data_IF_706970044923
#
_entry.id   IF_706970044923
#
_cell.length_a   1.000
_cell.length_b   1.000
_cell.length_c   1.000
_cell.angle_alpha   90.00
_cell.angle_beta   90.00
_cell.angle_gamma   90.00
#
_symmetry.space_group_name_H-M   'P 1'
#
loop_
_entity.id
_entity.type
_entity.pdbx_description
1 polymer ?
#
# COMPACT_ATOMS: atom_id res chain seq x y z
N UNK A 1 91.71 13.09 -26.27
CA UNK A 1 93.06 12.67 -25.89
C UNK A 1 92.28 11.87 -24.00
N UNK A 2 93.54 10.87 -24.20
CA UNK A 2 93.75 9.66 -22.99
C UNK A 2 92.39 9.30 -22.13
N UNK A 3 92.01 8.30 -22.11
CA UNK A 3 92.60 7.11 -21.73
C UNK A 3 92.86 7.19 -20.15
N UNK A 4 91.97 5.81 -19.16
CA UNK A 4 92.25 4.60 -18.90
C UNK A 4 91.48 3.66 -18.17
N UNK A 5 90.80 2.75 -18.42
CA UNK A 5 91.95 1.02 -18.00
C UNK A 5 91.75 0.69 -16.82
N UNK A 6 90.89 -0.21 -16.14
CA UNK A 6 91.42 -1.18 -15.20
C UNK A 6 90.95 -1.39 -13.39
N UNK A 7 90.33 -2.21 -13.45
CA UNK A 7 90.62 -3.30 -12.57
C UNK A 7 89.52 -4.09 -12.43
N UNK A 8 89.53 -5.89 -12.70
CA UNK A 8 88.66 -6.19 -12.31
C UNK A 8 89.41 -6.90 -11.05
N UNK A 9 88.40 -7.05 -9.95
CA UNK A 9 88.85 -7.83 -8.81
C UNK A 9 87.42 -9.19 -8.49
N UNK A 10 87.83 -10.27 -9.08
CA UNK A 10 87.31 -11.60 -8.50
C UNK A 10 87.14 -11.80 -7.55
N UNK A 11 86.03 -11.95 -6.83
CA UNK A 11 86.22 -12.13 -4.96
C UNK A 11 84.90 -13.64 -5.39
N UNK A 12 85.20 -14.75 -5.48
CA UNK A 12 84.22 -16.12 -5.51
C UNK A 12 83.82 -16.02 -3.87
N UNK A 13 82.69 -15.84 -3.70
CA UNK A 13 81.84 -15.76 -2.06
C UNK A 13 81.10 -16.79 -2.22
N UNK A 14 81.09 -18.20 -1.46
CA UNK A 14 80.44 -18.95 -1.43
C UNK A 14 78.75 -18.72 -1.41
N UNK A 15 77.93 -19.74 -1.66
CA UNK A 15 76.44 -19.62 -1.96
C UNK A 15 76.31 -20.95 -0.87
N UNK A 16 75.83 -20.61 -0.04
CA UNK A 16 75.39 -22.25 1.09
C UNK A 16 73.52 -21.29 0.74
N UNK A 17 73.34 -22.99 -0.06
CA UNK A 17 71.62 -22.73 -0.18
C UNK A 17 70.94 -22.71 1.07
N UNK A 18 70.42 -21.13 1.65
CA UNK A 18 69.42 -21.52 2.77
C UNK A 18 68.54 -21.90 2.33
N UNK A 19 68.16 -23.24 3.02
CA UNK A 19 66.35 -23.85 2.98
C UNK A 19 65.58 -23.03 4.02
N UNK A 20 65.10 -21.98 2.91
CA UNK A 20 63.91 -21.37 3.91
C UNK A 20 62.84 -22.43 3.95
N UNK A 21 63.00 -23.06 5.01
CA UNK A 21 61.44 -24.05 5.28
C UNK A 21 60.46 -22.92 5.43
N UNK A 22 59.86 -22.58 4.03
CA UNK A 22 58.13 -22.56 4.64
C UNK A 22 57.35 -23.04 5.62
N UNK A 23 57.62 -22.44 6.66
CA UNK A 23 55.93 -22.81 7.42
C UNK A 23 54.97 -22.23 6.91
N UNK A 24 53.99 -23.05 6.22
CA UNK A 24 53.05 -22.90 5.62
C UNK A 24 52.16 -22.34 6.95
N UNK A 25 51.67 -21.40 7.12
CA UNK A 25 51.12 -20.65 8.30
C UNK A 25 49.30 -21.24 7.89
N UNK A 26 48.68 -22.46 8.75
CA UNK A 26 47.51 -22.52 8.23
C UNK A 26 47.09 -20.94 7.47
N UNK A 27 46.34 -21.08 6.32
CA UNK A 27 45.53 -20.23 6.06
C UNK A 27 44.30 -19.92 6.64
N UNK A 28 44.44 -18.95 8.00
CA UNK A 28 43.04 -18.97 8.19
C UNK A 28 42.24 -18.39 7.19
N UNK A 29 40.76 -19.13 7.05
CA UNK A 29 39.91 -19.15 6.53
C UNK A 29 39.66 -17.88 6.73
N UNK A 30 39.62 -16.99 6.47
CA UNK A 30 38.77 -16.21 6.37
C UNK A 30 37.34 -16.40 6.66
N UNK A 31 36.64 -16.20 7.85
CA UNK A 31 35.36 -16.71 7.49
C UNK A 31 34.78 -15.11 6.68
N UNK A 32 34.32 -15.23 5.91
CA UNK A 32 33.32 -14.50 5.14
C UNK A 32 32.54 -14.42 5.79
N UNK A 33 32.37 -13.59 6.48
CA UNK A 33 31.40 -13.04 7.12
C UNK A 33 30.50 -12.33 5.96
N UNK A 34 29.79 -13.52 5.18
CA UNK A 34 29.16 -13.20 4.47
C UNK A 34 27.93 -12.54 5.14
N UNK A 35 27.64 -11.51 4.72
CA UNK A 35 26.40 -10.62 4.99
C UNK A 35 25.51 -11.60 4.07
N UNK A 36 24.69 -11.93 4.79
CA UNK A 36 23.78 -12.88 4.13
C UNK A 36 22.80 -11.56 3.20
N UNK A 37 22.94 -12.17 2.09
CA UNK A 37 22.51 -10.89 1.00
C UNK A 37 20.94 -11.14 1.47
N UNK A 38 20.52 -9.86 1.42
CA UNK A 38 18.96 -9.96 2.15
C UNK A 38 18.66 -9.80 0.56
N UNK A 39 17.75 -10.85 0.50
CA UNK A 39 16.62 -11.37 -0.53
C UNK A 39 15.31 -10.91 -0.69
N UNK A 40 14.66 -9.80 -1.27
CA UNK A 40 13.62 -9.24 -0.89
C UNK A 40 12.33 -10.58 -1.21
N UNK A 41 11.72 -10.88 0.11
CA UNK A 41 10.62 -11.59 -0.30
C UNK A 41 9.20 -11.53 -0.50
N UNK A 42 8.50 -11.85 -1.78
CA UNK A 42 7.30 -11.25 -1.86
C UNK A 42 6.03 -11.77 -0.78
N UNK A 43 5.38 -10.96 -0.82
CA UNK A 43 4.20 -11.47 0.37
C UNK A 43 2.80 -10.96 -0.20
N UNK A 44 1.97 -11.69 0.52
CA UNK A 44 0.49 -11.37 -0.07
C UNK A 44 -0.23 -11.46 1.22
N UNK A 45 -0.90 -10.14 1.73
CA UNK A 45 -1.84 -10.04 2.78
C UNK A 45 -3.25 -10.10 2.38
N UNK A 46 -4.21 -11.57 2.47
CA UNK A 46 -5.32 -12.01 2.52
C UNK A 46 -6.19 -11.39 3.41
N UNK A 47 -7.08 -10.20 3.45
CA UNK A 47 -7.92 -10.21 4.35
C UNK A 47 -8.58 -10.99 4.85
N UNK A 48 -9.15 -12.30 4.47
CA UNK A 48 -9.55 -13.43 5.27
C UNK A 48 -9.29 -13.96 5.62
N UNK A 49 -7.67 -14.17 5.57
CA UNK A 49 -6.72 -15.29 6.00
C UNK A 49 -5.80 -14.28 7.56
N UNK A 50 -5.52 -13.53 7.28
CA UNK A 50 -4.40 -12.63 7.87
C UNK A 50 -5.19 -11.59 9.17
N UNK A 51 -5.87 -11.08 8.33
CA UNK A 51 -6.57 -10.02 9.92
C UNK A 51 -7.17 -10.09 10.52
N UNK A 52 -7.27 -9.47 11.20
CA UNK A 52 -8.64 -9.40 12.57
C UNK A 52 -8.88 -7.76 12.51
N UNK A 53 -9.97 -8.07 12.55
CA UNK A 53 -11.03 -6.59 13.47
C UNK A 53 -11.28 -6.42 14.58
N UNK A 54 -10.67 -5.60 15.06
CA UNK A 54 -10.89 -4.95 17.05
C UNK A 54 -12.13 -4.34 17.19
N UNK A 55 -12.33 -3.67 16.01
CA UNK A 55 -13.50 -2.35 15.72
C UNK A 55 -14.24 -2.45 14.73
N UNK A 56 -15.49 -1.51 14.77
CA UNK A 56 -15.75 -0.46 13.33
C UNK A 56 -14.38 0.16 13.24
N UNK A 57 -13.71 0.59 14.02
CA UNK A 57 -12.49 1.75 13.42
C UNK A 57 -11.06 1.31 13.74
N UNK A 58 -11.13 -0.07 13.81
CA UNK A 58 -9.36 -0.42 13.95
C UNK A 58 -9.23 -2.33 14.01
N UNK A 59 -8.32 -2.20 13.22
CA UNK A 59 -8.07 -3.80 13.37
C UNK A 59 -6.55 -4.15 12.76
N UNK A 60 -6.14 -5.05 12.68
CA UNK A 60 -4.64 -5.30 12.41
C UNK A 60 -4.18 -7.10 11.29
N UNK A 61 -3.40 -6.75 10.47
CA UNK A 61 -2.91 -8.04 10.12
C UNK A 61 -1.61 -8.32 10.68
N UNK A 62 -1.12 -9.60 9.91
CA UNK A 62 0.03 -9.77 9.71
C UNK A 62 0.46 -11.44 8.93
N UNK A 63 1.60 -11.03 7.75
CA UNK A 63 1.86 -11.54 6.68
C UNK A 63 3.94 -11.85 6.90
N UNK A 64 3.74 -13.42 7.15
CA UNK A 64 4.89 -13.63 6.90
C UNK A 64 5.81 -15.10 7.49
N UNK A 65 6.61 -15.26 8.15
CA UNK A 65 7.07 -16.66 8.89
C UNK A 65 7.31 -15.69 10.54
N UNK A 66 7.91 -16.92 11.04
CA UNK A 66 8.92 -16.64 12.23
C UNK A 66 10.12 -15.56 11.80
N UNK A 67 11.08 -15.73 10.93
CA UNK A 67 12.02 -14.79 10.78
C UNK A 67 12.23 -13.56 9.70
N UNK A 68 10.34 -13.31 9.45
CA UNK A 68 10.31 -12.18 8.82
C UNK A 68 8.72 -11.87 8.73
N UNK A 69 8.54 -11.16 10.09
CA UNK A 69 6.83 -10.88 9.94
C UNK A 69 6.49 -9.00 9.45
N UNK A 70 5.50 -9.03 8.48
CA UNK A 70 5.56 -7.83 8.69
C UNK A 70 3.57 -7.40 9.01
N UNK A 71 3.87 -6.39 10.20
CA UNK A 71 2.56 -6.42 10.71
C UNK A 71 1.92 -4.90 10.04
N UNK A 72 0.52 -5.13 9.77
CA UNK A 72 -0.05 -3.97 9.27
C UNK A 72 -0.91 -3.66 10.88
N UNK A 73 -1.37 -2.27 10.79
CA UNK A 73 -2.42 -1.94 11.97
C UNK A 73 -2.99 -0.68 10.20
N UNK A 74 -4.43 -1.43 10.92
CA UNK A 74 -5.24 -0.34 9.89
C UNK A 74 -6.35 0.36 10.95
N UNK A 75 -6.63 1.43 11.44
CA UNK A 75 -7.51 2.80 11.94
C UNK A 75 -8.05 3.73 10.94
N UNK A 76 -9.31 4.16 11.50
CA UNK A 76 -10.12 5.23 11.12
C UNK A 76 -9.49 6.74 11.80
N UNK A 77 -8.66 7.22 11.11
CA UNK A 77 -7.86 8.41 11.62
C UNK A 77 -8.94 9.44 11.70
N UNK A 78 -10.04 9.83 10.49
CA UNK A 78 -11.11 10.93 10.84
C UNK A 78 -12.32 10.28 10.13
N UNK A 79 -13.41 11.29 11.06
CA UNK A 79 -14.68 10.83 10.42
C UNK A 79 -14.78 12.60 10.11
N UNK A 80 -16.07 12.71 9.01
CA UNK A 80 -16.54 13.98 8.83
C UNK A 80 -17.83 13.94 10.01
N UNK A 81 -18.38 15.69 9.81
CA UNK A 81 -19.02 16.00 11.12
C UNK A 81 -20.41 15.36 10.79
N UNK A 82 -20.82 14.76 9.35
CA UNK A 82 -22.03 13.68 8.66
C UNK A 82 -21.90 13.15 8.29
N UNK A 83 -20.97 12.31 8.46
CA UNK A 83 -20.89 10.90 8.37
C UNK A 83 -20.91 9.92 9.39
N UNK A 84 -20.72 8.90 9.70
CA UNK A 84 -20.55 7.86 10.78
C UNK A 84 -19.89 6.29 9.97
N UNK A 85 -19.87 5.45 10.62
CA UNK A 85 -19.01 4.62 9.91
C UNK A 85 -20.53 3.60 10.34
N UNK A 86 -20.78 2.40 9.26
CA UNK A 86 -21.86 1.50 9.00
C UNK A 86 -23.01 1.96 8.44
N UNK A 87 -24.17 1.22 8.50
CA UNK A 87 -25.09 1.62 8.23
C UNK A 87 -26.38 2.55 8.53
N UNK A 88 -27.29 3.30 8.11
CA UNK A 88 -27.74 4.49 8.66
C UNK A 88 -28.74 3.76 9.52
N UNK A 89 -29.62 3.01 9.53
CA UNK A 89 -30.24 2.19 10.35
C UNK A 89 -29.21 1.89 11.69
N UNK A 90 -28.73 1.71 11.78
CA UNK A 90 -27.21 1.23 12.63
C UNK A 90 -27.72 -0.02 13.09
N UNK A 91 -28.36 -1.11 12.28
CA UNK A 91 -28.50 -2.29 11.98
C UNK A 91 -26.86 -3.14 11.89
N UNK A 92 -26.36 -2.64 11.06
CA UNK A 92 -24.68 -3.42 10.14
C UNK A 92 -23.68 -2.26 10.52
N UNK A 93 -22.84 -2.73 10.63
CA UNK A 93 -21.12 -1.95 10.69
C UNK A 93 -20.33 -2.72 10.36
N UNK A 94 -20.13 -2.86 8.97
CA UNK A 94 -19.07 -3.24 8.29
C UNK A 94 -17.91 -2.83 7.85
N UNK A 95 -17.93 -1.33 8.59
CA UNK A 95 -16.92 -0.70 8.25
C UNK A 95 -15.86 -1.82 9.11
N UNK A 96 -14.21 -1.54 8.10
CA UNK A 96 -13.30 -2.45 8.38
C UNK A 96 -13.37 -3.93 8.12
N UNK A 97 -14.60 -4.73 8.15
CA UNK A 97 -14.92 -6.47 8.15
C UNK A 97 -14.62 -6.08 6.57
N UNK A 98 -13.95 -8.12 6.80
CA UNK A 98 -13.86 -8.56 5.37
C UNK A 98 -15.44 -8.99 4.87
N UNK A 99 -15.23 -8.34 3.45
CA UNK A 99 -16.89 -9.14 2.61
C UNK A 99 -16.86 -10.53 2.80
N UNK A 100 -18.18 -10.73 2.56
CA UNK A 100 -18.35 -11.92 2.73
C UNK A 100 -18.61 -13.00 1.00
N UNK A 101 -17.84 -11.93 0.43
CA UNK A 101 -18.13 -11.88 -1.04
C UNK A 101 -16.27 -11.72 -1.53
N UNK A 102 -15.90 -12.35 -3.20
CA UNK A 102 -15.15 -11.34 -3.80
C UNK A 102 -15.69 -10.36 -4.60
N UNK A 103 -14.33 -9.67 -4.20
CA UNK A 103 -14.60 -7.80 -4.41
C UNK A 103 -13.91 -7.43 -5.93
N UNK A 104 -14.88 -6.58 -6.54
CA UNK A 104 -14.27 -6.19 -7.91
C UNK A 104 -13.38 -6.92 -9.24
N UNK A 105 -14.51 -8.18 -9.27
CA UNK A 105 -14.11 -9.49 -10.36
C UNK A 105 -12.72 -9.95 -9.77
N UNK A 106 -12.25 -9.91 -8.75
CA UNK A 106 -11.19 -10.91 -8.26
C UNK A 106 -11.45 -12.33 -7.65
N UNK A 107 -10.49 -12.77 -7.27
CA UNK A 107 -10.92 -14.50 -6.04
C UNK A 107 -10.79 -14.01 -4.87
N UNK A 108 -10.53 -12.73 -4.63
CA UNK A 108 -10.27 -12.47 -2.94
C UNK A 108 -11.55 -11.42 -2.42
N UNK A 109 -11.45 -11.80 -1.29
CA UNK A 109 -12.16 -11.02 -0.46
C UNK A 109 -11.79 -9.56 -0.06
N UNK A 110 -12.72 -8.11 -0.12
CA UNK A 110 -11.96 -7.39 0.38
C UNK A 110 -12.29 -7.17 1.73
N UNK A 111 -11.54 -5.84 2.08
CA UNK A 111 -11.48 -4.80 3.30
C UNK A 111 -12.39 -3.48 2.83
N UNK A 112 -13.63 -3.92 3.66
CA UNK A 112 -14.49 -2.58 3.49
C UNK A 112 -14.24 -1.45 4.26
N UNK A 113 -14.35 -0.50 3.53
CA UNK A 113 -14.60 1.00 3.71
C UNK A 113 -15.99 1.82 3.52
N UNK A 114 -16.82 0.99 4.91
CA UNK A 114 -18.49 1.29 4.61
C UNK A 114 -18.92 2.77 5.59
N UNK A 115 -19.60 3.42 5.33
CA UNK A 115 -20.09 4.65 5.93
C UNK A 115 -21.44 4.76 5.54
N UNK A 116 -22.02 5.90 6.04
CA UNK A 116 -23.17 6.55 5.71
C UNK A 116 -23.34 7.85 6.64
N UNK A 117 -24.61 8.73 6.39
CA UNK A 117 -24.98 9.85 6.62
C UNK A 117 -25.28 10.45 8.12
N UNK A 118 -25.01 10.93 9.01
CA UNK A 118 -25.43 10.61 10.07
C UNK A 118 -27.39 11.31 10.10
N UNK A 119 -27.54 12.17 9.02
CA UNK A 119 -29.31 12.34 8.81
C UNK A 119 -28.93 12.02 7.34
N UNK A 120 -30.01 11.71 6.57
CA UNK A 120 -30.74 11.71 5.23
C UNK A 120 -30.73 12.95 5.23
N UNK A 121 -31.47 13.99 5.56
CA UNK A 121 -32.08 14.91 4.94
C UNK A 121 -30.90 15.99 4.64
N UNK A 122 -29.48 15.89 5.52
CA UNK A 122 -28.54 16.51 5.12
C UNK A 122 -28.14 15.91 3.37
N UNK A 123 -28.07 16.51 2.20
CA UNK A 123 -27.70 16.52 1.05
C UNK A 123 -26.29 16.63 1.31
N UNK A 124 -25.51 15.47 0.05
CA UNK A 124 -24.66 15.68 0.11
C UNK A 124 -23.94 16.88 0.00
N UNK A 125 -22.50 17.46 0.25
CA UNK A 125 -22.12 18.43 -0.39
C UNK A 125 -21.93 18.58 -1.99
N UNK A 126 -22.35 20.78 -2.13
CA UNK A 126 -22.12 21.02 -3.39
C UNK A 126 -20.34 20.32 -3.56
N UNK A 127 -20.31 19.71 -4.54
CA UNK A 127 -18.89 19.53 -4.86
C UNK A 127 -17.80 20.33 -4.80
N UNK A 128 -18.15 21.41 -5.27
CA UNK A 128 -17.63 22.73 -5.26
C UNK A 128 -16.84 23.45 -3.95
N UNK A 129 -16.98 22.64 -2.65
CA UNK A 129 -17.19 23.23 -1.14
C UNK A 129 -16.21 22.12 -0.14
N UNK A 130 -15.06 22.32 -0.12
CA UNK A 130 -14.15 21.47 0.10
C UNK A 130 -14.60 21.39 2.16
N UNK A 131 -14.73 21.78 2.38
CA UNK A 131 -15.46 21.61 4.10
C UNK A 131 -16.78 20.75 3.74
N UNK A 132 -17.62 20.42 3.17
CA UNK A 132 -19.02 20.18 2.67
C UNK A 132 -18.35 18.42 2.30
N UNK A 133 -17.15 18.63 1.56
CA UNK A 133 -16.62 17.00 1.28
C UNK A 133 -16.18 16.57 2.46
N UNK A 134 -15.22 16.98 3.10
CA UNK A 134 -14.95 16.80 4.46
C UNK A 134 -15.97 16.22 5.03
N UNK A 135 -17.11 16.72 5.25
CA UNK A 135 -17.97 16.36 6.66
C UNK A 135 -18.85 14.82 5.86
N UNK A 136 -18.70 14.64 4.93
CA UNK A 136 -19.14 13.42 4.32
C UNK A 136 -18.29 12.30 3.62
N UNK A 137 -16.99 12.27 4.84
CA UNK A 137 -16.14 11.91 4.64
C UNK A 137 -15.24 10.55 5.79
N UNK A 138 -14.59 9.77 5.53
CA UNK A 138 -13.68 9.04 6.38
C UNK A 138 -12.18 8.68 5.78
N UNK A 139 -11.33 8.87 6.92
CA UNK A 139 -10.38 8.70 6.82
C UNK A 139 -9.82 7.25 7.06
N UNK A 140 -9.19 6.60 6.07
CA UNK A 140 -8.57 5.13 6.84
C UNK A 140 -7.25 5.42 6.82
N UNK A 141 -6.16 5.10 7.95
CA UNK A 141 -4.75 5.05 7.64
C UNK A 141 -4.00 3.47 7.78
N UNK A 142 -3.26 3.35 7.30
CA UNK A 142 -2.63 2.18 7.09
C UNK A 142 -1.25 2.23 7.26
N UNK A 143 -0.66 1.64 8.58
CA UNK A 143 0.54 1.70 9.00
C UNK A 143 1.22 0.39 9.59
N UNK A 144 2.56 -0.09 8.25
CA UNK A 144 3.52 -1.16 8.55
C UNK A 144 4.34 -1.35 9.55
N UNK A 145 4.48 -2.18 9.85
CA UNK A 145 5.82 -2.29 11.49
C UNK A 145 7.01 -1.92 10.45
N UNK A 146 7.07 -1.88 9.11
CA UNK A 146 8.70 -2.25 8.71
C UNK A 146 7.93 -1.44 7.26
N UNK A 147 9.00 -0.42 6.48
CA UNK A 147 8.79 -0.54 5.12
C UNK A 147 8.77 -1.41 4.49
N UNK A 148 7.53 -1.53 3.28
CA UNK A 148 6.98 -2.53 2.41
C UNK A 148 7.53 -1.92 0.81
N UNK A 149 7.85 -2.45 -0.26
CA UNK A 149 8.64 -2.74 -1.54
C UNK A 149 7.25 -3.28 -2.35
N UNK A 150 7.00 -2.19 -3.36
CA UNK A 150 6.23 -2.95 -4.83
C UNK A 150 4.89 -2.67 -3.99
N UNK A 151 4.11 -2.13 -3.21
CA UNK A 151 2.98 -2.37 -2.42
C UNK A 151 1.78 -1.80 -3.76
N UNK A 152 0.81 -2.99 -3.86
CA UNK A 152 0.24 -3.15 -5.62
C UNK A 152 -1.03 -3.66 -4.62
N UNK A 153 -2.79 -2.54 -5.06
CA UNK A 153 -3.94 -2.91 -4.50
C UNK A 153 -4.85 -2.75 -5.34
N UNK A 154 -6.23 -3.42 -5.69
CA UNK A 154 -7.22 -2.72 -6.04
C UNK A 154 -8.44 -2.05 -4.97
N UNK A 155 -8.41 -0.61 -5.25
CA UNK A 155 -9.68 -0.26 -4.79
C UNK A 155 -11.15 -0.25 -5.88
N UNK A 156 -12.09 -1.13 -5.32
CA UNK A 156 -12.99 -1.48 -5.82
C UNK A 156 -14.09 -0.36 -5.59
N UNK A 157 -15.51 -0.99 -6.41
CA UNK A 157 -16.51 -0.50 -6.48
C UNK A 157 -16.80 0.90 -5.61
N UNK A 158 -15.58 1.66 -6.69
CA UNK A 158 -16.16 3.08 -7.07
C UNK A 158 -17.08 3.69 -8.37
N UNK A 159 -17.82 4.13 -7.75
CA UNK A 159 -19.10 3.90 -8.61
C UNK A 159 -20.47 5.16 -8.18
N UNK A 160 -21.11 5.62 -9.01
CA UNK A 160 -22.55 6.40 -8.49
C UNK A 160 -23.54 6.25 -9.34
N UNK A 161 -24.18 6.82 -8.11
CA UNK A 161 -26.04 6.63 -8.57
C UNK A 161 -26.47 7.77 -8.54
N UNK A 162 -27.51 7.82 -9.62
CA UNK A 162 -28.09 9.78 -9.49
C UNK A 162 -28.88 9.75 -8.17
N UNK A 163 -28.74 11.16 -7.65
CA UNK A 163 -29.40 11.34 -6.51
C UNK A 163 -29.35 10.45 -5.28
N UNK A 164 -27.95 9.36 -4.78
CA UNK A 164 -28.10 8.87 -4.15
C UNK A 164 -26.85 9.18 -3.66
N UNK A 165 -25.73 8.86 -4.60
CA UNK A 165 -24.38 8.37 -3.77
C UNK A 165 -23.03 8.87 -5.06
N UNK A 166 -22.26 9.46 -5.17
CA UNK A 166 -20.99 9.81 -6.15
C UNK A 166 -19.98 9.47 -5.16
N UNK A 167 -19.08 8.27 -5.32
CA UNK A 167 -18.05 7.95 -4.67
C UNK A 167 -16.50 8.90 -5.29
N UNK A 168 -15.71 9.35 -4.63
CA UNK A 168 -14.30 9.96 -4.41
C UNK A 168 -13.20 9.17 -3.35
N UNK A 169 -12.69 8.61 -3.71
CA UNK A 169 -11.25 8.30 -3.23
C UNK A 169 -9.99 8.62 -3.19
N UNK A 170 -9.57 9.57 -2.09
CA UNK A 170 -7.89 10.40 -2.64
C UNK A 170 -7.32 9.08 -1.08
N UNK A 171 -5.92 9.34 -2.05
CA UNK A 171 -4.96 8.71 -1.66
C UNK A 171 -3.62 9.33 -0.90
N UNK A 172 -3.48 9.43 0.14
CA UNK A 172 -2.26 10.33 0.72
C UNK A 172 -1.34 9.04 1.64
N UNK A 173 -0.05 9.58 1.03
CA UNK A 173 1.36 9.28 1.09
C UNK A 173 2.78 10.09 1.19
N UNK A 174 3.31 9.62 2.12
CA UNK A 174 5.02 10.32 1.40
C UNK A 174 5.47 9.74 0.32
N UNK A 175 5.43 8.46 0.34
CA UNK A 175 5.89 7.49 -0.89
C UNK A 175 4.92 7.76 -2.12
N UNK A 176 5.40 8.03 -3.23
CA UNK A 176 4.84 8.23 -4.50
C UNK A 176 3.90 7.06 -5.16
N UNK A 177 2.94 7.38 -5.61
CA UNK A 177 2.30 6.69 -5.94
C UNK A 177 1.82 6.69 -7.45
N UNK A 178 0.97 5.44 -7.95
CA UNK A 178 0.06 5.66 -8.93
C UNK A 178 -0.81 5.07 -9.23
N UNK A 179 -2.00 5.30 -9.72
CA UNK A 179 -3.22 5.28 -9.88
C UNK A 179 -3.83 4.88 -10.80
N UNK A 180 -4.09 3.73 -11.41
CA UNK A 180 -4.88 3.63 -12.70
C UNK A 180 -5.97 2.46 -12.92
N UNK A 181 -7.02 2.70 -14.12
CA UNK A 181 -7.98 2.45 -13.98
C UNK A 181 -8.10 1.23 -15.03
N UNK A 182 -8.43 0.15 -15.24
CA UNK A 182 -8.03 -1.03 -16.46
C UNK A 182 -8.81 -0.29 -17.66
N UNK A 183 -8.65 -1.07 -18.76
CA UNK A 183 -9.17 -0.79 -19.65
C UNK A 183 -11.31 -1.40 -19.84
N UNK A 184 -12.05 -0.33 -20.32
CA UNK A 184 -13.13 -0.90 -19.76
C UNK A 184 -13.45 -0.12 -18.64
N UNK A 185 -12.60 -0.05 -17.70
CA UNK A 185 -12.92 0.29 -16.10
C UNK A 185 -14.15 1.99 -16.06
N UNK A 186 -14.66 2.04 -15.26
CA UNK A 186 -15.53 3.58 -15.14
C UNK A 186 -15.15 4.63 -14.52
N UNK A 187 -14.03 3.62 -13.95
CA UNK A 187 -12.84 5.04 -12.53
C UNK A 187 -11.87 5.91 -13.48
N UNK A 188 -12.14 7.31 -13.05
CA UNK A 188 -11.09 8.33 -13.72
C UNK A 188 -10.50 9.34 -12.15
N UNK A 189 -9.29 9.66 -12.60
CA UNK A 189 -8.31 10.44 -12.04
C UNK A 189 -7.24 9.37 -11.24
N UNK A 190 -6.41 10.36 -10.55
CA UNK A 190 -4.95 9.85 -10.03
C UNK A 190 -4.82 9.86 -8.75
N UNK A 191 -5.82 9.53 -7.98
CA UNK A 191 -6.22 9.56 -6.76
C UNK A 191 -5.25 10.47 -5.68
N UNK A 192 -5.16 11.48 -6.24
CA UNK A 192 -4.13 12.81 -5.59
C UNK A 192 -5.18 13.53 -5.15
N UNK A 193 -5.03 14.56 -3.93
CA UNK A 193 -6.52 15.41 -3.78
C UNK A 193 -6.90 16.68 -4.39
N UNK A 194 -5.84 16.78 -6.04
CA UNK A 194 -6.04 17.45 -6.60
C UNK A 194 -7.00 16.95 -7.64
N UNK A 195 -6.87 15.65 -8.02
CA UNK A 195 -7.37 14.93 -8.89
C UNK A 195 -7.52 13.20 -8.12
N UNK A 196 -8.92 13.49 -7.43
CA UNK A 196 -9.78 12.05 -6.89
C UNK A 196 -9.79 10.97 -7.73
N UNK A 197 -9.69 9.83 -7.33
CA UNK A 197 -10.37 8.49 -7.78
C UNK A 197 -11.87 9.18 -7.44
N UNK A 198 -12.74 8.91 -8.95
CA UNK A 198 -14.23 8.74 -8.59
C UNK A 198 -15.12 7.71 -9.75
N UNK A 199 -15.83 8.03 -10.00
CA UNK A 199 -16.79 7.29 -10.74
C UNK A 199 -16.46 8.75 -12.08
N UNK A 200 -16.55 8.20 -13.05
CA UNK A 200 -16.29 8.51 -14.38
C UNK A 200 -17.52 9.27 -15.16
N UNK A 201 -18.73 8.14 -14.92
CA UNK A 201 -19.84 8.71 -15.41
C UNK A 201 -21.09 7.58 -14.00
N UNK A 202 -21.93 7.95 -14.04
CA UNK A 202 -23.19 7.98 -13.25
C UNK A 202 -23.94 6.66 -13.71
N UNK A 203 -23.76 5.53 -12.74
CA UNK A 203 -23.80 4.01 -13.07
C UNK A 203 -23.63 2.67 -12.47
N UNK A 204 -24.80 2.69 -11.01
CA UNK A 204 -24.35 1.65 -10.15
C UNK A 204 -23.73 0.66 -10.53
N UNK A 205 -23.23 -0.11 -9.83
CA UNK A 205 -21.76 -1.19 -10.62
C UNK A 205 -22.21 -2.32 -9.05
N UNK A 206 -22.18 -3.63 -9.90
CA UNK A 206 -22.27 -4.58 -8.43
C UNK A 206 -20.96 -4.84 -8.16
N UNK A 207 -20.59 -4.86 -6.33
CA UNK A 207 -19.57 -4.97 -5.82
C UNK A 207 -18.19 -6.09 -6.40
N UNK A 208 -18.92 -6.91 -6.82
CA UNK A 208 -18.46 -8.33 -7.54
C UNK A 208 -18.10 -7.65 -9.00
N UNK A 209 -18.41 -6.67 -9.43
CA UNK A 209 -17.57 -6.37 -11.05
C UNK A 209 -16.38 -5.55 -10.63
N UNK A 210 -15.73 -6.16 -11.76
CA UNK A 210 -14.01 -5.28 -12.25
C UNK A 210 -14.18 -3.64 -12.73
N UNK A 211 -15.62 -3.27 -12.81
CA UNK A 211 -15.63 -2.01 -13.55
C UNK A 211 -15.40 -1.20 -12.95
N UNK A 212 -15.59 -1.10 -11.82
CA UNK A 212 -15.45 0.19 -11.06
C UNK A 212 -14.30 0.21 -10.20
N UNK A 213 -13.07 -0.64 -10.54
CA UNK A 213 -12.00 -0.83 -9.98
C UNK A 213 -10.99 0.12 -10.32
N UNK A 214 -9.75 0.51 -9.48
CA UNK A 214 -8.34 1.07 -9.87
C UNK A 214 -7.74 0.45 -9.08
N UNK A 215 -6.45 0.52 -9.95
CA UNK A 215 -4.62 -0.78 -9.31
C UNK A 215 -4.46 0.62 -8.83
N UNK A 216 -3.70 0.35 -7.77
CA UNK A 216 -2.97 1.62 -7.26
C UNK A 216 -1.50 1.10 -6.60
N UNK A 217 -0.93 1.68 -7.06
CA UNK A 217 0.97 0.97 -7.08
C UNK A 217 1.72 2.05 -6.39
N UNK A 218 2.28 1.39 -5.49
CA UNK A 218 3.54 2.69 -4.79
C UNK A 218 4.73 2.15 -5.67
N UNK A 219 5.62 3.24 -5.98
CA UNK A 219 6.54 3.45 -6.64
C UNK A 219 8.36 3.58 -5.76
N UNK A 220 7.75 3.19 -4.24
CA UNK A 220 9.19 3.34 -3.61
C UNK A 220 8.73 2.63 -2.06
N UNK A 221 9.44 2.50 -1.08
CA UNK A 221 9.41 1.78 0.27
C UNK A 221 8.41 2.62 0.41
N UNK A 222 7.06 2.17 1.16
CA UNK A 222 6.27 3.00 2.11
C UNK A 222 5.83 2.37 3.66
N UNK A 223 5.79 2.58 4.37
CA UNK A 223 5.59 2.54 5.76
C UNK A 223 4.27 2.65 6.09
N UNK A 224 3.61 3.86 5.87
CA UNK A 224 2.12 4.19 5.83
C UNK A 224 1.59 5.11 4.72
N UNK A 225 0.18 4.77 4.36
CA UNK A 225 -0.74 5.74 3.71
C UNK A 225 -1.94 5.90 4.36
N UNK A 226 -3.09 6.59 3.92
CA UNK A 226 -4.29 6.80 3.58
C UNK A 226 -5.26 7.15 2.46
N UNK A 227 -6.21 6.11 3.38
CA UNK A 227 -7.29 6.49 1.91
C UNK A 227 -8.30 7.65 2.57
N UNK A 228 -9.06 8.29 2.18
CA UNK A 228 -9.70 9.03 2.53
C UNK A 228 -11.35 8.63 1.35
N UNK A 229 -12.23 8.33 1.69
CA UNK A 229 -13.29 8.17 0.89
C UNK A 229 -14.53 8.96 1.73
N UNK A 230 -15.36 9.56 0.18
CA UNK A 230 -16.15 10.75 0.43
C UNK A 230 -17.27 10.60 -0.56
N UNK A 231 -18.26 10.94 0.08
CA UNK A 231 -19.14 10.74 -1.20
C UNK A 231 -19.92 11.99 -1.49
N UNK A 232 -19.45 12.31 -2.48
CA UNK A 232 -19.74 13.99 -3.54
C UNK A 232 -21.11 13.83 -4.08
N UNK A 233 -22.26 13.81 -3.85
CA UNK A 233 -23.32 13.67 -4.68
C UNK A 233 -24.12 14.92 -4.26
N UNK A 234 -24.03 15.97 -5.32
CA UNK A 234 -24.43 16.91 -5.06
C UNK A 234 -25.77 17.66 -5.66
N UNK A 235 -26.43 16.25 -6.39
CA UNK A 235 -27.76 16.73 -7.10
C UNK A 235 -28.67 17.60 -6.39
N UNK A 236 -29.79 18.80 -6.90
CA UNK A 236 -31.13 18.58 -6.02
C UNK A 236 -31.73 17.73 -5.90
N UNK A 237 -31.86 17.61 -4.83
CA UNK A 237 -33.30 16.68 -3.91
C UNK A 237 -32.48 15.27 -3.75
N UNK A 238 -30.95 15.34 -4.01
CA UNK A 238 -30.66 13.99 -3.63
C UNK A 238 -30.47 13.70 -2.01
N UNK A 239 -30.59 12.33 -1.31
CA UNK A 239 -30.46 11.81 -0.39
C UNK A 239 -29.30 10.92 -0.46
N UNK A 240 -28.30 10.81 0.24
CA UNK A 240 -27.12 10.48 0.66
C UNK A 240 -27.68 9.26 0.54
N UNK A 241 -27.28 7.96 0.43
CA UNK A 241 -27.17 6.61 0.61
C UNK A 241 -26.91 6.56 1.64
N UNK A 242 -27.79 5.50 2.60
CA UNK A 242 -27.43 5.04 4.22
C UNK A 242 -26.80 4.08 4.16
N UNK A 243 -25.88 3.35 3.14
CA UNK A 243 -25.10 2.24 3.50
C UNK A 243 -24.13 1.97 2.08
N UNK A 244 -23.16 2.85 2.34
CA UNK A 244 -22.12 2.84 1.30
C UNK A 244 -20.94 2.54 1.72
N UNK A 245 -20.15 1.32 0.07
CA UNK A 245 -19.15 0.94 1.08
C UNK A 245 -18.33 1.39 -0.25
N UNK A 246 -16.94 0.66 -0.17
CA UNK A 246 -15.72 0.60 -1.36
C UNK A 246 -14.87 -0.37 -0.72
N UNK A 247 -14.27 -1.32 -1.20
CA UNK A 247 -13.44 -2.30 -1.15
C UNK A 247 -11.72 -2.13 -1.02
N UNK A 248 -11.12 -3.01 -0.24
CA UNK A 248 -10.02 -2.74 -0.98
C UNK A 248 -9.80 -4.62 -1.20
N UNK A 249 -9.10 -4.86 -2.40
CA UNK A 249 -8.39 -5.82 -1.75
C UNK A 249 -7.41 -6.67 -1.27
N UNK A 250 -7.06 -7.94 -1.78
CA UNK A 250 -6.09 -8.21 -0.72
C UNK A 250 -4.69 -7.42 -1.25
N UNK A 251 -3.31 -7.10 -0.52
CA UNK A 251 -2.34 -6.09 -0.77
C UNK A 251 -1.34 -7.22 -0.86
N UNK A 252 -0.51 -6.89 -1.90
CA UNK A 252 0.54 -7.68 -2.67
C UNK A 252 1.87 -6.66 -2.14
N UNK A 253 2.92 -7.36 -2.07
CA UNK A 253 4.09 -6.58 -1.90
C UNK A 253 5.41 -6.99 -1.49
N UNK A 254 6.54 -6.64 -1.41
CA UNK A 254 7.98 -7.54 -0.85
C UNK A 254 8.29 -6.99 0.43
N UNK A 255 9.52 -7.30 1.22
CA UNK A 255 10.31 -6.69 2.13
C UNK A 255 11.42 -6.22 1.55
N UNK A 256 11.39 -4.85 2.69
CA UNK A 256 12.60 -4.23 2.27
C UNK A 256 14.11 -4.83 2.72
N UNK A 257 15.27 -4.42 2.00
CA UNK A 257 16.24 -4.94 2.58
C UNK A 257 17.23 -3.93 3.02
#
# INVERSE_FOLDING_TARGET
>A
MATERRAVIKGAAWSLPVIAAAVAAPAAVASDGGTAECVPVRMHLDWAGDYRRTSATAGSAAVGDAESTIALTVTQASIGANTRTGNQARTENLNLAVSSFAVGGTASRGLAIHQSPISNSRKAASTSSAARIAENSQTIRFDFSEPVDQLSFLITDIDAAAYDYFDRVVIESAAPFTASSGSGSMVAGSGTTTDPLRAGRIEPVPETSGRANATVTFLEPVTSFSLTYQNVESRSNSRIDGDQAIFLSALSFTTTC
#
